data_IF_440886875387
#
_entry.id   IF_440886875387
#
_cell.length_a   1.000
_cell.length_b   1.000
_cell.length_c   1.000
_cell.angle_alpha   90.00
_cell.angle_beta   90.00
_cell.angle_gamma   90.00
#
_symmetry.space_group_name_H-M   'P 1'
#
loop_
_entity.id
_entity.type
_entity.pdbx_description
1 polymer ?
#
# COMPACT_ATOMS: atom_id res chain seq x y z
N UNK A 1 -37.56 1.25 18.88
CA UNK A 1 -35.50 1.83 19.10
C UNK A 1 -35.10 0.91 19.02
N UNK A 2 -35.24 -0.49 18.41
CA UNK A 2 -34.53 -1.16 18.25
C UNK A 2 -34.58 -1.44 16.92
N UNK A 3 -35.03 -1.37 16.00
CA UNK A 3 -35.55 -1.32 14.74
C UNK A 3 -35.14 0.18 13.94
N UNK A 4 -35.00 1.28 14.36
CA UNK A 4 -34.29 2.38 13.96
C UNK A 4 -32.76 2.72 13.97
N UNK A 5 -32.27 1.93 15.49
CA UNK A 5 -30.78 1.93 15.65
C UNK A 5 -30.19 0.60 14.83
N UNK A 6 -30.64 -0.32 13.76
CA UNK A 6 -30.70 -1.41 13.41
C UNK A 6 -30.61 -0.52 11.81
N UNK A 7 -31.73 0.23 11.35
CA UNK A 7 -31.74 0.70 10.16
C UNK A 7 -30.70 1.59 9.96
N UNK A 8 -30.50 2.44 11.01
CA UNK A 8 -29.03 3.65 11.05
C UNK A 8 -28.21 3.05 10.78
N UNK A 9 -27.61 1.86 11.62
CA UNK A 9 -26.39 1.45 11.51
C UNK A 9 -26.06 0.46 9.78
N UNK A 10 -27.48 0.16 9.54
CA UNK A 10 -27.36 -0.42 8.07
C UNK A 10 -27.06 0.49 6.77
N UNK A 11 -27.58 1.85 7.29
CA UNK A 11 -27.60 2.86 6.10
C UNK A 11 -25.97 3.15 6.40
N UNK A 12 -25.29 3.82 7.76
CA UNK A 12 -24.02 4.11 7.78
C UNK A 12 -23.44 3.09 7.05
N UNK A 13 -23.66 1.70 7.31
CA UNK A 13 -22.53 0.63 6.44
C UNK A 13 -22.68 0.50 5.20
N UNK A 14 -23.96 1.17 4.79
CA UNK A 14 -23.69 1.25 3.18
C UNK A 14 -22.93 2.29 2.87
N UNK A 15 -23.16 3.68 3.05
CA UNK A 15 -22.44 4.81 2.60
C UNK A 15 -21.68 4.86 2.42
N UNK A 16 -20.70 4.38 3.93
CA UNK A 16 -19.66 4.18 4.15
C UNK A 16 -19.08 3.47 3.23
N UNK A 17 -19.31 1.73 3.12
CA UNK A 17 -18.93 0.82 2.37
C UNK A 17 -18.68 1.36 0.51
N UNK A 18 -20.07 1.90 0.28
CA UNK A 18 -19.98 2.56 -0.95
C UNK A 18 -18.68 3.81 -1.23
N UNK A 19 -18.56 4.66 -0.33
CA UNK A 19 -17.14 4.93 -0.15
C UNK A 19 -16.25 4.84 -0.26
N UNK A 20 -16.07 3.81 0.94
CA UNK A 20 -14.58 3.19 0.68
C UNK A 20 -14.23 2.29 -0.66
N UNK A 21 -15.15 1.51 -1.19
CA UNK A 21 -15.00 0.54 -2.57
C UNK A 21 -15.27 1.85 -3.62
N UNK A 22 -15.26 2.95 -3.68
CA UNK A 22 -15.37 3.30 -4.51
C UNK A 22 -13.75 4.15 -5.55
N UNK A 23 -13.53 3.86 -6.83
CA UNK A 23 -12.29 4.75 -7.33
C UNK A 23 -11.73 5.63 -6.88
N UNK A 24 -12.62 6.55 -6.81
CA UNK A 24 -12.35 8.06 -6.47
C UNK A 24 -11.97 8.21 -5.67
N UNK A 25 -11.91 7.47 -4.36
CA UNK A 25 -11.01 7.82 -3.22
C UNK A 25 -9.97 6.60 -2.60
N UNK A 26 -9.83 6.86 -1.52
CA UNK A 26 -8.35 6.17 -1.06
C UNK A 26 -8.53 6.01 0.74
N UNK A 27 -9.46 5.76 0.89
CA UNK A 27 -10.34 6.20 2.40
C UNK A 27 -9.99 4.70 3.05
N UNK A 28 -9.53 4.84 4.63
CA UNK A 28 -9.34 3.97 5.38
C UNK A 28 -10.67 3.86 6.51
N UNK A 29 -11.26 3.37 7.10
CA UNK A 29 -12.33 3.43 8.52
C UNK A 29 -11.45 2.89 9.88
N UNK A 30 -11.13 3.68 10.63
CA UNK A 30 -10.82 3.76 11.60
C UNK A 30 -11.86 3.84 12.86
N UNK A 31 -11.77 3.77 14.10
CA UNK A 31 -13.03 4.15 15.48
C UNK A 31 -11.75 4.91 15.78
N UNK A 32 -11.54 6.63 16.35
CA UNK A 32 -10.90 6.91 16.80
C UNK A 32 -11.75 7.85 18.32
N UNK A 33 -11.35 8.65 18.97
CA UNK A 33 -11.92 9.32 19.94
C UNK A 33 -11.86 10.98 19.18
N UNK A 34 -13.28 11.50 19.19
CA UNK A 34 -13.28 12.79 18.68
C UNK A 34 -13.25 14.05 19.68
N UNK A 35 -12.78 14.61 20.13
CA UNK A 35 -13.04 15.89 21.27
C UNK A 35 -13.57 17.17 20.41
N UNK A 36 -14.86 16.82 21.85
CA UNK A 36 -15.60 18.27 21.72
C UNK A 36 -15.16 19.33 21.66
N UNK A 37 -15.89 20.44 21.18
CA UNK A 37 -15.17 21.76 21.45
C UNK A 37 -15.87 22.32 23.31
N UNK A 38 -16.68 21.53 23.73
CA UNK A 38 -17.11 21.52 25.25
C UNK A 38 -16.53 20.94 26.24
N UNK A 39 -14.97 19.87 25.21
CA UNK A 39 -13.99 19.36 26.50
C UNK A 39 -14.47 17.88 26.61
N UNK A 40 -15.96 17.50 26.30
CA UNK A 40 -15.83 15.84 25.74
C UNK A 40 -15.21 15.35 24.45
N UNK A 41 -15.49 13.92 24.84
CA UNK A 41 -14.98 12.74 24.17
C UNK A 41 -15.67 11.77 23.38
N UNK A 42 -15.56 11.13 22.39
CA UNK A 42 -16.49 10.26 22.01
C UNK A 42 -15.53 9.32 20.99
N UNK A 43 -15.76 8.00 21.12
CA UNK A 43 -15.17 7.07 19.78
C UNK A 43 -16.21 7.34 18.66
N UNK A 44 -15.55 8.00 17.89
CA UNK A 44 -16.19 8.35 16.16
C UNK A 44 -15.82 6.82 15.52
N UNK A 45 -16.63 6.79 14.11
CA UNK A 45 -16.35 6.32 13.41
C UNK A 45 -15.60 7.04 12.05
N UNK A 46 -14.34 7.33 11.67
CA UNK A 46 -13.32 8.56 11.21
C UNK A 46 -13.31 7.41 9.80
N UNK A 47 -13.15 8.40 8.72
CA UNK A 47 -12.44 7.98 6.97
C UNK A 47 -11.70 9.02 7.00
N UNK A 48 -10.20 8.26 6.98
CA UNK A 48 -8.97 8.78 6.71
C UNK A 48 -8.53 8.80 5.47
N UNK A 49 -7.95 9.90 4.78
CA UNK A 49 -7.62 9.09 3.16
C UNK A 49 -7.21 10.73 2.06
N UNK A 50 -7.52 10.48 1.16
CA UNK A 50 -6.98 11.70 0.34
C UNK A 50 -8.34 11.84 -0.71
N UNK A 51 -8.25 13.34 -0.69
CA UNK A 51 -9.28 13.61 -1.76
C UNK A 51 -8.39 13.69 -3.58
N UNK A 52 -8.58 13.94 -4.44
CA UNK A 52 -8.16 13.66 -5.72
C UNK A 52 -8.32 14.87 -6.23
N UNK A 53 -7.81 16.40 -6.84
CA UNK A 53 -7.92 16.88 -7.31
C UNK A 53 -7.06 17.70 -8.53
N UNK A 54 -7.56 17.94 -9.38
CA UNK A 54 -7.25 18.67 -10.60
C UNK A 54 -6.93 20.02 -10.22
N UNK A 55 -5.64 20.40 -10.15
CA UNK A 55 -5.36 22.13 -10.00
C UNK A 55 -5.01 22.75 -11.01
N UNK A 56 -4.63 23.60 -11.74
CA UNK A 56 -4.10 24.01 -12.72
C UNK A 56 -3.28 23.14 -13.42
N UNK A 57 -4.26 21.85 -14.08
CA UNK A 57 -3.57 20.99 -14.60
C UNK A 57 -2.78 19.68 -14.15
N UNK A 58 -2.61 20.38 -13.00
CA UNK A 58 -1.35 19.17 -12.02
C UNK A 58 -2.66 18.21 -11.18
N UNK A 59 -2.22 17.38 -11.15
CA UNK A 59 -3.10 16.16 -9.78
C UNK A 59 -2.66 16.46 -8.29
N UNK A 60 -3.51 16.71 -7.81
CA UNK A 60 -3.11 16.68 -6.01
C UNK A 60 -3.48 15.48 -5.26
N UNK A 61 -3.18 15.22 -4.07
CA UNK A 61 -4.15 14.45 -3.19
C UNK A 61 -4.25 15.80 -2.33
N UNK A 62 -5.57 15.86 -1.54
CA UNK A 62 -5.40 16.34 -0.47
C UNK A 62 -6.31 15.79 1.04
N UNK A 63 -5.04 15.40 2.02
CA UNK A 63 -5.84 14.28 3.13
C UNK A 63 -6.79 14.95 3.62
N UNK A 64 -7.60 14.38 3.99
CA UNK A 64 -8.62 14.65 4.46
C UNK A 64 -9.20 13.62 5.81
N UNK A 65 -9.51 13.82 6.83
CA UNK A 65 -10.52 13.23 7.79
C UNK A 65 -11.66 13.51 7.79
N UNK A 66 -13.21 12.24 7.83
CA UNK A 66 -14.23 12.72 7.87
C UNK A 66 -14.73 11.67 8.85
N UNK A 67 -15.57 12.48 9.75
CA UNK A 67 -15.69 11.67 11.39
C UNK A 67 -17.39 11.53 10.94
N UNK A 68 -17.60 10.79 11.59
CA UNK A 68 -19.48 9.69 11.02
C UNK A 68 -20.21 10.06 12.77
N UNK A 69 -20.90 10.65 12.99
CA UNK A 69 -21.90 11.35 14.03
C UNK A 69 -22.72 9.79 14.33
N UNK A 70 -23.09 9.38 15.62
CA UNK A 70 -24.12 8.72 15.37
C UNK A 70 -25.31 8.55 14.36
N UNK A 71 -25.67 9.75 14.30
CA UNK A 71 -27.14 9.94 13.08
C UNK A 71 -26.76 10.45 11.81
N UNK A 72 -25.37 9.95 11.53
CA UNK A 72 -25.42 9.84 10.00
C UNK A 72 -26.19 8.60 9.81
N UNK A 73 -26.08 8.66 8.35
CA UNK A 73 -26.47 9.40 6.77
C UNK A 73 -27.18 10.67 7.32
N UNK A 74 -28.37 10.78 8.37
CA UNK A 74 -29.46 11.60 8.38
C UNK A 74 -28.92 13.22 8.77
N UNK A 75 -27.32 13.14 9.45
CA UNK A 75 -26.89 14.13 9.68
C UNK A 75 -25.36 14.33 8.91
N UNK A 76 -25.48 15.36 8.64
CA UNK A 76 -24.04 15.59 7.65
C UNK A 76 -22.51 14.91 8.52
N UNK A 77 -21.95 14.51 7.98
CA UNK A 77 -20.61 14.51 8.51
C UNK A 77 -19.46 15.60 8.88
N UNK A 78 -18.55 15.51 9.35
CA UNK A 78 -17.64 16.41 10.08
C UNK A 78 -16.38 16.73 9.11
N UNK A 79 -15.70 17.26 8.23
CA UNK A 79 -14.94 16.93 7.32
C UNK A 79 -13.78 17.82 7.46
N UNK A 80 -12.58 17.53 8.17
CA UNK A 80 -11.23 18.34 7.66
C UNK A 80 -10.16 18.15 6.88
N UNK A 81 -9.52 19.26 6.33
CA UNK A 81 -8.47 18.56 5.35
C UNK A 81 -7.25 18.75 6.78
N UNK A 82 -6.61 17.53 6.61
CA UNK A 82 -5.32 17.59 7.45
C UNK A 82 -4.06 17.80 6.46
N UNK A 83 -3.35 19.28 6.79
CA UNK A 83 -2.38 19.19 6.05
C UNK A 83 -0.90 18.21 6.24
N UNK A 84 -0.12 17.85 5.48
CA UNK A 84 1.17 17.06 5.64
C UNK A 84 2.03 17.93 6.58
N UNK A 85 2.88 17.70 6.77
CA UNK A 85 4.16 18.41 7.45
C UNK A 85 4.66 19.93 6.54
N UNK A 86 4.53 20.08 5.40
CA UNK A 86 5.32 20.95 4.63
C UNK A 86 3.82 21.44 3.80
N UNK A 87 2.78 21.39 4.36
CA UNK A 87 1.10 21.77 3.68
C UNK A 87 0.93 22.79 4.77
N UNK A 88 0.59 23.66 4.10
CA UNK A 88 -0.89 25.00 5.26
C UNK A 88 -2.22 25.36 4.41
N UNK A 89 -2.71 25.02 5.37
CA UNK A 89 -4.28 25.25 4.98
C UNK A 89 -4.53 26.88 4.02
N UNK A 90 -4.50 26.97 2.69
CA UNK A 90 -4.84 28.43 2.29
C UNK A 90 -5.72 29.31 3.37
N UNK A 91 -5.06 30.40 3.39
CA UNK A 91 -6.37 31.95 3.60
C UNK A 91 -7.23 32.28 3.10
N UNK A 92 -6.78 32.46 1.86
CA UNK A 92 -7.78 32.60 0.67
C UNK A 92 -8.81 31.18 0.77
N UNK A 93 -8.92 30.33 1.15
CA UNK A 93 -9.77 28.77 1.07
C UNK A 93 -11.05 29.38 1.49
N UNK A 94 -11.69 29.50 1.11
CA UNK A 94 -13.42 29.94 0.83
C UNK A 94 -14.01 28.29 1.12
N UNK A 95 -13.73 27.02 1.19
CA UNK A 95 -14.45 25.85 1.06
C UNK A 95 -13.95 25.45 2.41
N UNK A 96 -12.68 25.78 3.30
CA UNK A 96 -11.91 25.70 4.66
C UNK A 96 -11.58 26.34 5.15
N UNK A 97 -12.34 26.48 6.43
CA UNK A 97 -11.93 27.40 7.25
C UNK A 97 -10.25 26.94 8.03
N UNK A 98 -9.65 28.40 8.59
CA UNK A 98 -7.98 28.31 9.21
C UNK A 98 -7.89 26.72 10.32
N UNK A 99 -8.98 26.05 10.90
CA UNK A 99 -8.78 24.90 11.51
C UNK A 99 -8.85 23.87 10.62
N UNK A 100 -8.93 23.92 9.16
CA UNK A 100 -9.10 22.54 8.36
C UNK A 100 -10.00 21.97 7.89
N UNK A 101 -11.90 22.89 8.88
CA UNK A 101 -12.89 22.03 8.50
C UNK A 101 -13.06 22.58 7.63
N UNK A 102 -13.67 21.53 6.53
CA UNK A 102 -14.33 21.81 5.01
C UNK A 102 -15.86 22.66 5.17
N UNK A 103 -16.26 23.45 4.61
CA UNK A 103 -17.56 24.23 4.70
C UNK A 103 -18.20 24.76 3.53
N UNK A 104 -18.54 23.75 2.99
CA UNK A 104 -19.03 23.94 1.61
C UNK A 104 -20.38 23.34 1.61
N UNK A 105 -21.24 24.17 0.61
CA UNK A 105 -22.43 24.40 0.11
C UNK A 105 -23.18 22.84 0.14
N UNK A 106 -22.71 21.79 -0.24
CA UNK A 106 -23.34 20.40 -0.05
C UNK A 106 -23.23 19.87 1.05
N UNK A 107 -22.45 20.30 2.20
CA UNK A 107 -22.30 19.81 3.71
C UNK A 107 -23.49 20.49 4.37
N UNK A 108 -23.51 22.14 3.97
CA UNK A 108 -25.05 22.79 4.59
C UNK A 108 -26.24 22.28 4.01
N UNK A 109 -26.62 21.43 2.96
CA UNK A 109 -27.72 21.60 2.51
C UNK A 109 -27.58 19.77 2.38
N UNK A 110 -27.29 18.79 3.28
CA UNK A 110 -27.08 18.08 3.30
C UNK A 110 -27.80 17.17 3.94
N UNK A 111 -28.93 16.22 3.14
CA UNK A 111 -30.15 15.18 3.50
C UNK A 111 -30.28 14.01 2.88
N UNK A 112 -30.36 12.83 3.96
CA UNK A 112 -30.55 11.81 3.49
C UNK A 112 -31.88 11.71 2.86
N UNK A 113 -32.05 10.86 1.86
CA UNK A 113 -31.15 10.29 0.69
C UNK A 113 -30.64 10.61 -0.01
N UNK A 114 -30.80 11.84 -0.06
CA UNK A 114 -30.51 13.33 -1.29
C UNK A 114 -28.90 12.93 -1.39
N UNK A 115 -28.65 13.22 -0.01
CA UNK A 115 -26.78 13.33 0.19
C UNK A 115 -26.16 11.88 0.61
N UNK A 116 -24.81 11.66 -0.02
CA UNK A 116 -24.14 10.56 0.60
C UNK A 116 -22.34 10.92 0.08
N UNK A 117 -21.49 9.75 0.80
CA UNK A 117 -20.52 10.13 1.04
C UNK A 117 -19.60 10.19 -0.34
N UNK A 118 -20.04 9.65 -1.23
CA UNK A 118 -19.59 9.29 -2.83
C UNK A 118 -19.69 11.11 -3.50
N UNK A 119 -20.65 11.89 -3.41
CA UNK A 119 -20.98 12.80 -4.24
C UNK A 119 -20.79 13.82 -3.36
N UNK A 120 -20.32 13.95 -2.09
CA UNK A 120 -19.44 14.63 -1.12
C UNK A 120 -18.27 14.79 -1.86
N UNK A 121 -17.42 13.39 -2.52
CA UNK A 121 -16.52 13.40 -2.56
C UNK A 121 -16.04 14.08 -4.27
N UNK A 122 -17.08 13.96 -4.68
CA UNK A 122 -17.27 14.84 -6.22
C UNK A 122 -17.35 16.04 -5.97
N UNK A 123 -17.57 16.78 -4.90
CA UNK A 123 -18.15 17.84 -4.47
C UNK A 123 -16.99 18.62 -4.08
N UNK A 124 -16.01 17.93 -3.22
CA UNK A 124 -14.45 18.44 -2.60
C UNK A 124 -13.87 18.68 -3.51
N UNK A 125 -13.67 17.20 -4.90
CA UNK A 125 -12.92 16.75 -6.05
C UNK A 125 -12.76 18.44 -6.78
N UNK A 126 -14.66 18.63 -7.04
CA UNK A 126 -14.64 19.69 -8.24
C UNK A 126 -14.21 21.42 -6.78
N UNK A 127 -14.57 21.56 -5.87
CA UNK A 127 -14.58 22.73 -5.15
C UNK A 127 -12.64 23.05 -5.13
N UNK A 128 -12.01 21.60 -4.73
CA UNK A 128 -10.25 22.49 -4.54
C UNK A 128 -9.94 22.08 -5.76
N UNK A 129 -10.01 21.74 -7.17
CA UNK A 129 -9.87 21.81 -8.40
C UNK A 129 -9.92 23.57 -8.86
N UNK A 130 -10.73 24.45 -8.37
CA UNK A 130 -11.18 25.27 -8.51
C UNK A 130 -10.46 26.31 -8.21
N UNK A 131 -10.23 26.34 -6.83
CA UNK A 131 -9.28 26.68 -5.91
C UNK A 131 -8.39 25.23 -4.66
N UNK A 132 -7.24 25.27 -4.55
CA UNK A 132 -6.13 24.45 -3.57
C UNK A 132 -6.91 25.26 -2.12
N UNK A 133 -7.26 24.24 -1.35
CA UNK A 133 -7.29 24.66 -0.19
C UNK A 133 -6.24 24.50 1.27
N UNK A 134 -5.07 24.18 0.41
CA UNK A 134 -3.75 24.10 0.96
C UNK A 134 -2.72 24.47 -0.05
N UNK A 135 -1.39 25.11 0.70
CA UNK A 135 -0.23 25.47 -0.27
C UNK A 135 0.97 24.72 0.12
N UNK A 136 1.94 24.65 0.02
CA UNK A 136 3.23 24.16 0.29
C UNK A 136 4.26 24.92 0.81
N UNK A 137 5.05 25.07 1.67
CA UNK A 137 6.13 25.97 1.40
C UNK A 137 7.74 25.30 1.30
N UNK A 138 7.68 25.13 -0.07
CA UNK A 138 8.54 24.57 -1.05
C UNK A 138 9.68 26.27 -1.19
N UNK A 139 10.61 26.60 -0.89
CA UNK A 139 11.61 27.82 -1.04
C UNK A 139 11.98 28.14 -2.44
N UNK A 140 11.27 28.73 -3.10
CA UNK A 140 11.65 29.94 -4.37
C UNK A 140 10.96 30.71 -5.13
N UNK A 141 11.09 32.00 -4.81
CA UNK A 141 10.61 33.22 -6.48
C UNK A 141 9.07 33.13 -6.71
N UNK A 142 8.53 34.06 -5.06
CA UNK A 142 7.88 35.06 -5.57
C UNK A 142 8.61 36.59 -5.62
N UNK A 143 8.66 36.98 -6.70
CA UNK A 143 9.46 38.53 -6.78
C UNK A 143 7.49 39.09 -6.86
N UNK A 144 7.91 39.80 -5.62
CA UNK A 144 6.65 40.90 -5.88
C UNK A 144 6.66 41.94 -6.79
N UNK A 145 5.69 41.81 -7.95
CA UNK A 145 5.66 42.62 -9.00
C UNK A 145 3.69 43.04 -8.76
N UNK A 146 3.68 44.31 -7.96
CA UNK A 146 2.27 45.22 -7.84
C UNK A 146 2.26 45.74 -9.49
N UNK A 147 1.15 45.73 -9.13
CA UNK A 147 0.17 46.65 -10.58
C UNK A 147 1.18 46.89 -11.93
N UNK A 148 0.23 46.54 -12.85
CA UNK A 148 -0.81 47.34 -13.83
C UNK A 148 -1.51 46.41 -14.58
N UNK A 149 -2.53 46.89 -15.10
CA UNK A 149 -3.00 47.04 -16.67
C UNK A 149 -3.08 46.98 -17.95
N UNK A 150 -3.36 46.67 -18.71
CA UNK A 150 -3.52 47.13 -20.03
C UNK A 150 -3.87 46.06 -21.37
N UNK A 151 -4.77 46.04 -21.91
CA UNK A 151 -5.48 46.04 -23.11
C UNK A 151 -4.92 45.10 -24.26
N UNK A 152 -5.42 43.94 -25.03
CA UNK A 152 -6.05 44.31 -26.29
C UNK A 152 -5.40 43.17 -27.44
N UNK A 153 -6.05 42.02 -28.25
CA UNK A 153 -5.80 42.38 -29.54
C UNK A 153 -5.24 41.43 -30.24
N UNK A 154 -5.83 40.44 -30.85
CA UNK A 154 -6.05 39.94 -32.18
C UNK A 154 -4.78 39.22 -33.02
N UNK A 155 -4.99 37.80 -33.69
CA UNK A 155 -5.21 37.28 -34.71
C UNK A 155 -5.09 36.40 -35.28
N UNK A 156 -5.96 35.63 -36.21
CA UNK A 156 -6.77 34.87 -36.62
C UNK A 156 -5.45 33.78 -37.47
N UNK A 157 -6.14 32.49 -37.82
CA UNK A 157 -5.34 31.54 -39.13
C UNK A 157 -4.80 30.64 -38.85
N UNK A 158 -4.68 29.22 -39.28
CA UNK A 158 -6.24 28.92 -40.13
C UNK A 158 -5.84 27.16 -41.18
N UNK A 159 -6.35 26.39 -41.37
CA UNK A 159 -5.53 25.20 -42.62
C UNK A 159 -5.18 23.85 -41.76
N UNK A 160 -5.80 22.46 -42.13
CA UNK A 160 -7.17 21.81 -42.82
C UNK A 160 -6.61 20.33 -43.04
N UNK A 161 -7.57 19.62 -42.76
CA UNK A 161 -7.18 18.47 -43.26
C UNK A 161 -7.01 17.95 -44.89
N UNK A 162 -6.65 16.52 -44.89
CA UNK A 162 -6.69 15.55 -46.06
C UNK A 162 -6.51 14.28 -45.72
N UNK A 163 -7.33 13.70 -46.50
CA UNK A 163 -8.00 12.37 -46.73
C UNK A 163 -6.74 11.20 -46.44
N UNK A 164 -7.40 10.17 -46.16
CA UNK A 164 -6.96 8.42 -46.59
C UNK A 164 -6.90 8.38 -47.84
N UNK A 165 -6.33 7.23 -48.30
CA UNK A 165 -7.41 5.40 -48.24
C UNK A 165 -6.79 4.42 -48.04
N UNK A 166 -7.97 3.64 -47.60
CA UNK A 166 -8.50 2.15 -47.48
C UNK A 166 -7.91 0.90 -48.45
N UNK A 167 -7.12 -0.03 -48.30
CA UNK A 167 -7.28 -1.66 -48.67
C UNK A 167 -8.18 -2.79 -47.73
N UNK A 168 -9.45 -3.03 -47.96
CA UNK A 168 -10.26 -4.64 -48.74
C UNK A 168 -9.22 -5.98 -47.70
N UNK A 169 -10.33 -6.29 -47.69
CA UNK A 169 -10.47 -7.63 -46.50
C UNK A 169 -10.10 -9.08 -47.58
N UNK A 170 -9.82 -9.82 -46.93
CA UNK A 170 -9.46 -11.17 -47.32
C UNK A 170 -9.48 -12.03 -45.92
N UNK A 171 -10.35 -13.16 -46.00
CA UNK A 171 -10.81 -13.69 -44.87
C UNK A 171 -9.81 -14.92 -44.82
N UNK A 172 -9.81 -14.99 -43.12
CA UNK A 172 -9.72 -16.67 -42.98
C UNK A 172 -9.61 -16.33 -41.08
N UNK A 173 -10.57 -17.39 -40.34
CA UNK A 173 -10.85 -18.11 -39.47
C UNK A 173 -9.91 -17.90 -38.13
N UNK A 174 -10.97 -17.71 -37.08
CA UNK A 174 -11.56 -18.17 -35.99
C UNK A 174 -9.87 -18.65 -34.73
N UNK A 175 -9.84 -17.67 -34.15
CA UNK A 175 -9.44 -18.15 -32.48
C UNK A 175 -8.93 -16.62 -32.35
N UNK A 176 -9.05 -15.28 -31.68
CA UNK A 176 -8.47 -14.41 -30.85
C UNK A 176 -9.50 -13.63 -29.73
N UNK A 177 -10.27 -14.49 -29.43
CA UNK A 177 -11.38 -13.08 -28.22
C UNK A 177 -11.06 -14.19 -27.58
N UNK A 178 -9.89 -14.23 -26.23
CA UNK A 178 -10.45 -14.68 -25.25
C UNK A 178 -8.28 -14.35 -24.55
N UNK A 179 -7.71 -12.81 -24.63
CA UNK A 179 -6.76 -12.74 -24.44
C UNK A 179 -6.16 -11.06 -23.68
N UNK A 180 -7.21 -10.44 -23.15
CA UNK A 180 -7.05 -9.27 -22.83
C UNK A 180 -7.85 -8.70 -21.46
N UNK A 181 -7.80 -9.69 -20.28
CA UNK A 181 -8.74 -9.10 -19.28
C UNK A 181 -7.70 -9.33 -17.65
N UNK A 182 -6.54 -9.98 -18.22
CA UNK A 182 -5.59 -10.64 -16.70
C UNK A 182 -5.04 -9.39 -16.68
N UNK A 183 -4.29 -8.65 -17.23
CA UNK A 183 -2.45 -7.23 -16.68
C UNK A 183 -3.48 -6.19 -15.90
N UNK A 184 -4.21 -6.89 -14.75
CA UNK A 184 -4.52 -5.76 -13.33
C UNK A 184 -3.59 -6.17 -12.48
N UNK A 185 -2.62 -5.32 -12.01
CA UNK A 185 -1.89 -5.03 -10.17
C UNK A 185 -1.33 -6.25 -9.26
N UNK A 186 -0.25 -6.74 -9.74
CA UNK A 186 1.01 -7.49 -8.95
C UNK A 186 1.91 -7.22 -8.19
N UNK A 187 2.23 -6.25 -7.53
CA UNK A 187 3.71 -5.23 -7.33
C UNK A 187 3.93 -5.15 -5.91
N UNK A 188 3.00 -5.10 -5.00
CA UNK A 188 3.44 -4.34 -3.43
C UNK A 188 3.66 -4.55 -2.74
N UNK A 189 4.26 -5.99 -2.74
CA UNK A 189 5.46 -6.91 -1.94
C UNK A 189 6.32 -5.99 -1.80
N UNK A 190 7.24 -5.12 -2.91
CA UNK A 190 8.50 -4.78 -2.86
C UNK A 190 8.52 -3.54 -2.07
N UNK A 191 7.47 -2.92 -1.77
CA UNK A 191 7.32 -2.06 -0.76
C UNK A 191 7.10 -2.27 0.32
N UNK A 192 7.16 -3.08 1.05
CA UNK A 192 6.43 -3.02 2.48
C UNK A 192 7.44 -2.93 3.30
N UNK A 193 8.41 -2.23 3.33
CA UNK A 193 9.55 -1.73 4.88
C UNK A 193 9.51 -1.01 5.31
N UNK A 194 8.24 0.17 4.64
CA UNK A 194 7.78 1.06 5.41
C UNK A 194 6.78 0.50 7.03
N UNK A 195 7.64 0.44 7.77
CA UNK A 195 6.83 0.36 9.32
C UNK A 195 7.73 -0.89 10.27
N UNK A 196 9.00 -1.17 9.83
CA UNK A 196 10.56 -1.56 10.20
C UNK A 196 10.43 -1.01 11.83
N UNK A 197 9.99 -1.91 13.03
CA UNK A 197 10.65 -1.26 14.45
C UNK A 197 12.12 -0.64 14.62
N UNK A 198 11.63 0.30 14.95
CA UNK A 198 13.15 1.89 15.29
C UNK A 198 13.68 1.03 16.56
N UNK A 199 13.62 -0.16 16.39
CA UNK A 199 13.94 -0.84 18.58
C UNK A 199 14.35 -2.60 17.66
N UNK A 200 15.30 -2.53 18.70
CA UNK A 200 15.65 -4.62 18.63
C UNK A 200 14.37 -5.14 19.01
N UNK A 201 13.29 -6.16 18.60
CA UNK A 201 12.30 -6.83 19.30
C UNK A 201 13.11 -8.02 20.40
N UNK A 202 12.15 -8.74 20.98
CA UNK A 202 12.65 -10.29 21.31
C UNK A 202 11.99 -11.00 19.88
N UNK A 203 13.71 -12.26 20.28
CA UNK A 203 13.47 -13.03 19.35
C UNK A 203 12.35 -13.42 18.58
N UNK A 204 12.16 -13.97 17.49
CA UNK A 204 10.82 -15.08 17.13
C UNK A 204 11.25 -16.34 17.39
N UNK A 205 10.27 -16.83 18.43
CA UNK A 205 10.65 -18.43 19.07
C UNK A 205 9.46 -19.12 19.64
N UNK A 206 9.45 -20.27 18.95
CA UNK A 206 8.34 -20.97 20.01
C UNK A 206 8.01 -22.01 18.76
N UNK A 207 7.82 -21.19 17.46
CA UNK A 207 7.14 -21.61 16.52
C UNK A 207 7.87 -23.12 15.99
N UNK A 208 9.00 -23.15 15.76
CA UNK A 208 9.91 -24.40 15.57
C UNK A 208 9.93 -25.55 16.42
N UNK A 209 8.60 -25.19 17.35
CA UNK A 209 8.52 -26.62 18.50
C UNK A 209 7.44 -27.46 17.71
N UNK A 210 7.08 -26.44 16.78
CA UNK A 210 5.63 -26.83 16.34
C UNK A 210 5.61 -28.11 15.23
N UNK A 211 4.47 -28.98 15.10
CA UNK A 211 4.64 -30.00 14.30
C UNK A 211 5.22 -29.69 12.94
N UNK A 212 5.47 -30.21 11.64
CA UNK A 212 4.75 -30.16 10.61
C UNK A 212 4.09 -30.71 10.30
N UNK A 213 2.71 -29.73 9.47
CA UNK A 213 1.35 -30.41 9.44
C UNK A 213 1.06 -29.75 7.78
N UNK A 214 -0.23 -30.13 7.67
CA UNK A 214 -0.53 -29.60 5.91
C UNK A 214 -0.65 -28.49 6.06
N UNK A 215 -0.73 -27.41 4.57
CA UNK A 215 -1.22 -26.25 4.59
C UNK A 215 -2.57 -25.65 4.90
N UNK A 216 -3.50 -27.04 4.82
CA UNK A 216 -5.41 -26.12 5.71
C UNK A 216 -4.49 -26.44 6.74
N UNK A 217 -4.32 -27.27 7.86
CA UNK A 217 -3.58 -27.07 9.13
C UNK A 217 -3.61 -26.00 9.53
N UNK A 218 -1.77 -25.98 8.61
CA UNK A 218 -1.05 -24.29 9.17
C UNK A 218 -2.09 -23.09 9.44
N UNK A 219 -2.94 -22.94 8.04
CA UNK A 219 -3.85 -21.82 8.28
C UNK A 219 -4.83 -21.68 9.12
N UNK A 220 -5.55 -22.52 9.73
CA UNK A 220 -6.95 -22.80 10.51
C UNK A 220 -7.20 -22.01 11.25
N UNK A 221 -5.70 -21.91 12.47
CA UNK A 221 -5.95 -20.57 13.41
C UNK A 221 -6.00 -18.90 12.45
N UNK A 222 -5.66 -19.16 11.04
CA UNK A 222 -5.93 -17.28 10.83
C UNK A 222 -7.11 -17.03 10.12
N UNK A 223 -7.95 -18.63 9.78
CA UNK A 223 -9.17 -18.55 9.19
C UNK A 223 -9.86 -16.89 9.76
N UNK A 224 -10.35 -16.59 10.91
CA UNK A 224 -10.94 -15.86 11.11
C UNK A 224 -9.54 -14.30 11.50
N UNK A 225 -8.88 -14.22 10.94
CA UNK A 225 -8.12 -13.18 10.68
C UNK A 225 -7.60 -12.60 9.21
N UNK A 226 -8.11 -13.34 8.53
CA UNK A 226 -7.80 -13.28 7.15
C UNK A 226 -8.51 -13.67 6.42
N UNK A 227 -9.37 -12.73 5.34
CA UNK A 227 -10.74 -13.19 4.70
C UNK A 227 -9.86 -13.81 3.68
N UNK A 228 -10.63 -14.93 2.95
CA UNK A 228 -10.58 -15.35 1.93
C UNK A 228 -9.40 -16.37 2.11
N UNK A 229 -8.68 -16.65 2.84
CA UNK A 229 -7.43 -17.51 3.06
C UNK A 229 -7.62 -19.01 3.08
N UNK A 230 -8.67 -19.70 3.11
CA UNK A 230 -9.13 -20.45 2.81
C UNK A 230 -9.38 -21.23 1.10
N UNK A 231 -9.70 -20.66 0.57
CA UNK A 231 -10.10 -19.69 -0.70
C UNK A 231 -8.35 -19.88 -1.60
N UNK A 232 -7.72 -18.92 -0.97
CA UNK A 232 -6.41 -18.88 -1.67
C UNK A 232 -5.73 -20.19 -1.03
N UNK A 233 -5.49 -20.47 0.07
CA UNK A 233 -4.99 -21.58 0.43
C UNK A 233 -5.06 -23.29 -0.51
N UNK A 234 -6.27 -23.31 -1.24
CA UNK A 234 -7.29 -24.22 -2.17
C UNK A 234 -6.66 -23.41 -3.16
N UNK A 235 -6.41 -22.54 -4.16
CA UNK A 235 -5.78 -22.00 -5.79
C UNK A 235 -3.98 -22.05 -5.70
N UNK A 236 -3.52 -22.26 -4.01
CA UNK A 236 -2.22 -21.89 -3.92
C UNK A 236 -2.01 -23.59 -4.32
N UNK A 237 -2.53 -24.48 -3.79
CA UNK A 237 -2.30 -26.30 -3.95
C UNK A 237 -2.40 -26.56 -4.57
N UNK A 238 -3.71 -26.53 -5.55
CA UNK A 238 -3.79 -26.72 -7.04
C UNK A 238 -2.76 -25.97 -7.93
N UNK A 239 -1.82 -25.12 -8.12
CA UNK A 239 -0.85 -24.41 -9.14
C UNK A 239 0.20 -25.29 -8.35
N UNK A 240 0.30 -26.47 -7.60
CA UNK A 240 1.61 -26.83 -6.80
C UNK A 240 1.57 -28.39 -7.17
N UNK A 241 0.80 -29.05 -8.07
CA UNK A 241 0.85 -30.46 -7.77
C UNK A 241 2.44 -31.31 -8.53
N UNK A 242 3.35 -30.41 -8.85
CA UNK A 242 4.65 -31.54 -9.13
C UNK A 242 5.70 -30.61 -8.79
N UNK A 243 5.98 -30.13 -7.32
CA UNK A 243 7.02 -29.11 -6.77
C UNK A 243 8.09 -29.50 -6.81
N UNK A 244 8.85 -28.53 -7.19
CA UNK A 244 10.68 -28.78 -7.75
C UNK A 244 11.57 -28.89 -6.48
N UNK A 245 12.63 -28.54 -6.58
CA UNK A 245 13.43 -28.33 -5.24
C UNK A 245 13.87 -29.25 -3.82
N UNK A 246 13.14 -30.42 -4.33
CA UNK A 246 12.75 -31.20 -3.01
C UNK A 246 11.53 -31.05 -2.10
N UNK A 247 10.84 -29.82 -2.58
CA UNK A 247 9.37 -29.74 -1.37
C UNK A 247 8.20 -30.47 -1.80
N UNK A 248 7.09 -30.77 -0.60
CA UNK A 248 6.54 -31.25 -0.46
C UNK A 248 5.32 -30.61 -1.10
N UNK A 249 4.05 -30.94 -2.02
CA UNK A 249 2.85 -30.22 -2.25
C UNK A 249 2.63 -28.64 -1.55
N UNK A 250 2.13 -29.31 0.12
CA UNK A 250 2.42 -28.32 1.14
C UNK A 250 3.25 -27.44 1.41
N UNK A 251 3.89 -27.65 1.30
CA UNK A 251 6.07 -26.45 1.50
C UNK A 251 5.65 -25.54 0.18
N UNK A 252 5.39 -26.45 -0.78
CA UNK A 252 5.77 -25.15 -2.41
C UNK A 252 4.37 -24.08 -2.03
N UNK A 253 3.35 -24.88 -1.99
CA UNK A 253 1.98 -24.34 -1.74
C UNK A 253 2.11 -23.09 -0.69
N UNK A 254 2.81 -23.09 0.76
CA UNK A 254 3.21 -22.20 1.64
C UNK A 254 3.80 -21.03 1.35
N UNK A 255 4.69 -21.30 -0.03
CA UNK A 255 5.41 -20.20 -0.42
C UNK A 255 4.78 -19.63 -1.56
N UNK A 256 4.16 -20.35 -2.61
CA UNK A 256 2.93 -19.48 -3.05
C UNK A 256 1.63 -18.62 -2.90
N UNK A 257 1.05 -19.23 -1.57
CA UNK A 257 0.52 -18.57 -0.72
C UNK A 257 0.99 -17.17 -0.32
N UNK A 258 1.76 -17.67 0.28
CA UNK A 258 2.82 -16.20 0.07
C UNK A 258 3.09 -14.89 -0.50
N UNK A 259 3.19 -15.60 -1.99
CA UNK A 259 3.46 -14.55 -2.96
C UNK A 259 1.74 -14.01 -3.53
N UNK A 260 1.02 -14.95 -3.33
CA UNK A 260 -0.58 -14.28 -4.22
C UNK A 260 -0.64 -12.71 -3.37
N UNK A 261 -1.06 -11.78 -4.28
CA UNK A 261 -1.79 -10.85 -3.66
C UNK A 261 -3.15 -10.75 -4.37
N UNK A 262 -4.19 -10.52 -3.67
CA UNK A 262 -5.80 -10.32 -3.67
C UNK A 262 -6.15 -8.94 -2.69
N UNK A 263 -7.27 -8.94 -3.87
CA UNK A 263 -8.29 -7.91 -3.27
C UNK A 263 -9.23 -8.13 -2.21
N UNK A 264 -9.23 -7.08 -0.66
CA UNK A 264 -8.37 -5.96 -0.92
C UNK A 264 -7.00 -5.95 -0.32
N UNK A 265 -6.35 -5.80 -0.92
CA UNK A 265 -4.66 -5.86 -0.78
C UNK A 265 -4.09 -5.69 0.38
N UNK A 266 -4.63 -4.45 0.85
CA UNK A 266 -4.04 -4.52 2.80
C UNK A 266 -4.40 -5.39 3.49
N UNK A 267 -5.31 -6.55 3.39
CA UNK A 267 -5.61 -8.02 3.98
C UNK A 267 -4.69 -9.15 3.38
N UNK A 268 -4.30 -8.79 2.31
CA UNK A 268 -3.62 -9.69 1.60
C UNK A 268 -2.75 -10.86 2.83
N UNK A 269 -2.41 -12.12 2.36
CA UNK A 269 -1.82 -13.18 3.04
C UNK A 269 -0.28 -12.16 3.91
N UNK A 270 0.60 -11.75 2.69
CA UNK A 270 1.75 -11.78 3.50
C UNK A 270 2.25 -9.83 4.10
N UNK A 271 0.57 -9.21 3.51
CA UNK A 271 0.90 -7.63 4.20
C UNK A 271 0.57 -8.22 5.72
N UNK A 272 -0.53 -9.33 6.03
CA UNK A 272 -1.09 -9.49 7.52
C UNK A 272 0.35 -9.96 8.16
N UNK A 273 0.75 -11.04 7.65
CA UNK A 273 1.82 -11.71 7.91
C UNK A 273 3.04 -10.92 8.46
N UNK A 274 3.68 -10.05 7.51
CA UNK A 274 4.43 -9.20 7.69
C UNK A 274 4.71 -7.94 8.74
N UNK A 275 3.39 -7.62 8.77
CA UNK A 275 3.01 -7.17 9.38
C UNK A 275 3.00 -7.24 10.95
N UNK A 276 2.29 -8.74 11.21
CA UNK A 276 2.04 -9.01 12.05
C UNK A 276 4.11 -9.68 12.63
N UNK A 277 4.69 -10.11 11.85
CA UNK A 277 6.47 -9.85 12.11
C UNK A 277 6.78 -8.89 12.60
N UNK A 278 6.32 -7.42 12.27
CA UNK A 278 7.20 -6.36 12.36
C UNK A 278 6.28 -5.62 14.11
N UNK A 279 5.17 -6.30 14.46
CA UNK A 279 4.48 -5.77 15.71
C UNK A 279 4.87 -6.47 16.99
N UNK A 280 5.26 -5.44 17.68
CA UNK A 280 6.14 -4.96 19.27
C UNK A 280 5.26 -6.26 19.94
N UNK A 281 4.45 -6.79 20.07
CA UNK A 281 3.50 -7.98 20.65
C UNK A 281 3.32 -9.22 20.44
N UNK A 282 4.43 -9.78 20.93
CA UNK A 282 5.09 -10.88 20.23
C UNK A 282 4.18 -11.77 20.39
N UNK A 283 2.95 -12.07 21.26
CA UNK A 283 1.53 -12.64 21.16
C UNK A 283 0.94 -12.87 20.20
N UNK A 284 0.87 -12.02 19.28
CA UNK A 284 0.05 -11.44 17.93
C UNK A 284 0.37 -12.78 16.93
N UNK A 285 2.09 -12.77 17.13
CA UNK A 285 2.80 -14.26 15.94
C UNK A 285 1.80 -15.66 16.51
N UNK A 286 1.42 -15.69 17.66
CA UNK A 286 1.22 -17.55 17.55
C UNK A 286 0.20 -17.87 16.97
N UNK A 287 -0.99 -17.43 16.53
CA UNK A 287 -1.67 -17.72 15.74
C UNK A 287 -0.74 -18.32 14.13
N UNK A 288 0.12 -17.56 13.57
CA UNK A 288 1.00 -17.74 13.00
C UNK A 288 1.94 -19.00 13.06
N UNK A 289 2.22 -19.59 14.32
CA UNK A 289 3.39 -20.67 14.52
C UNK A 289 3.52 -22.08 13.51
N UNK A 290 2.09 -22.62 13.19
CA UNK A 290 2.02 -23.87 12.50
C UNK A 290 2.46 -23.11 11.22
N UNK A 291 2.05 -21.86 10.66
CA UNK A 291 2.72 -21.40 9.40
C UNK A 291 3.95 -21.70 8.95
N UNK A 292 4.23 -20.59 10.07
CA UNK A 292 6.01 -19.93 9.61
C UNK A 292 6.78 -21.23 10.13
N UNK A 293 6.32 -22.41 10.95
CA UNK A 293 6.67 -23.49 10.91
C UNK A 293 6.98 -24.17 9.93
N UNK A 294 5.71 -24.19 8.70
CA UNK A 294 6.04 -25.00 7.57
C UNK A 294 6.60 -24.07 6.60
N UNK A 295 6.56 -22.63 5.94
CA UNK A 295 6.97 -21.94 5.11
C UNK A 295 8.94 -21.84 5.24
N UNK A 296 9.07 -21.40 6.42
CA UNK A 296 10.33 -21.47 6.71
C UNK A 296 11.09 -22.72 6.67
N UNK A 297 10.67 -24.40 7.46
CA UNK A 297 10.88 -25.50 6.67
C UNK A 297 11.29 -25.59 5.23
N UNK A 298 10.07 -24.89 4.44
CA UNK A 298 10.44 -25.41 2.88
C UNK A 298 11.06 -24.09 2.36
N UNK A 299 11.59 -23.13 3.06
CA UNK A 299 12.59 -22.31 2.73
C UNK A 299 13.57 -22.76 2.88
N UNK A 300 14.19 -23.22 3.88
CA UNK A 300 15.06 -24.10 4.61
C UNK A 300 16.04 -24.78 3.58
N UNK A 301 15.49 -25.79 3.04
CA UNK A 301 15.27 -26.78 1.79
C UNK A 301 15.84 -26.10 0.19
N UNK A 302 15.25 -24.62 0.58
CA UNK A 302 16.24 -23.98 -1.08
C UNK A 302 17.77 -23.47 -1.03
N UNK A 303 17.97 -23.82 -1.65
CA UNK A 303 19.57 -23.07 -1.84
C UNK A 303 19.76 -21.81 -1.59
N UNK A 304 21.22 -21.24 -0.88
CA UNK A 304 20.90 -19.93 -0.50
C UNK A 304 21.97 -19.49 -2.00
N UNK A 305 21.29 -18.07 -1.55
CA UNK A 305 21.96 -17.03 -3.20
C UNK A 305 22.61 -16.03 -2.36
N UNK A 306 23.94 -16.56 -2.90
CA UNK A 306 25.21 -15.18 -2.42
C UNK A 306 25.16 -14.10 -3.52
N UNK A 307 24.32 -13.27 -3.87
CA UNK A 307 24.40 -12.34 -4.69
C UNK A 307 23.88 -10.87 -4.66
N UNK A 308 24.16 -9.94 -4.83
CA UNK A 308 23.65 -8.81 -4.29
C UNK A 308 22.34 -8.36 -4.72
N UNK A 309 21.31 -8.34 -4.42
CA UNK A 309 19.79 -8.41 -4.23
C UNK A 309 19.14 -6.94 -4.24
N UNK A 310 18.05 -6.70 -5.05
CA UNK A 310 17.74 -5.45 -5.19
C UNK A 310 16.07 -5.35 -4.63
N UNK A 311 16.10 -4.28 -4.13
CA UNK A 311 14.23 -3.46 -3.43
C UNK A 311 14.11 -2.40 -3.48
N UNK A 312 13.02 -2.03 -4.55
CA UNK A 312 12.45 -0.53 -4.71
C UNK A 312 11.34 -0.17 -3.88
N UNK A 313 11.37 0.80 -3.58
CA UNK A 313 10.49 1.09 -2.34
C UNK A 313 10.06 2.70 -2.77
N UNK A 314 8.88 2.95 -2.90
CA UNK A 314 8.11 4.44 -2.73
C UNK A 314 8.08 5.14 -2.00
N UNK A 315 9.18 5.16 -1.01
CA UNK A 315 8.86 6.07 -0.11
C UNK A 315 10.37 6.63 0.41
N UNK A 316 10.53 8.05 0.88
CA UNK A 316 12.11 8.55 1.54
C UNK A 316 12.26 7.93 2.81
N UNK A 317 13.36 7.02 3.06
CA UNK A 317 14.11 6.25 3.58
C UNK A 317 15.15 6.89 4.15
N UNK A 318 15.97 7.87 3.66
CA UNK A 318 16.98 7.73 3.96
C UNK A 318 17.55 8.47 5.68
N UNK A 319 16.98 8.77 5.97
CA UNK A 319 16.93 9.66 7.81
C UNK A 319 16.46 8.20 8.37
N UNK A 320 15.97 6.98 8.00
CA UNK A 320 16.20 5.78 8.68
C UNK A 320 17.85 4.80 9.02
N UNK A 321 18.27 5.38 8.00
CA UNK A 321 19.44 4.34 7.80
C UNK A 321 20.32 5.40 7.45
N UNK A 322 21.73 5.13 8.49
CA UNK A 322 22.65 6.14 8.23
C UNK A 322 23.73 5.06 8.48
N UNK A 323 24.74 5.27 7.49
CA UNK A 323 25.80 5.04 7.28
C UNK A 323 26.82 4.23 8.61
N UNK A 324 26.98 2.79 9.01
CA UNK A 324 27.53 2.32 10.14
C UNK A 324 26.78 1.94 10.96
N UNK A 325 25.09 2.39 10.92
CA UNK A 325 24.63 1.62 11.45
C UNK A 325 24.40 0.46 11.35
N UNK A 326 23.44 -0.46 11.89
CA UNK A 326 23.31 -1.66 12.39
C UNK A 326 20.91 -1.49 12.27
N UNK A 327 20.72 -2.40 11.34
CA UNK A 327 19.12 -2.70 10.98
C UNK A 327 18.76 -4.49 11.17
N UNK A 328 17.53 -4.41 11.67
CA UNK A 328 16.86 -5.82 11.32
C UNK A 328 15.56 -5.11 11.05
N UNK A 329 15.54 -6.32 9.48
CA UNK A 329 14.12 -6.63 8.60
C UNK A 329 13.36 -8.04 8.97
N UNK A 330 12.13 -7.41 9.81
CA UNK A 330 11.71 -8.51 11.05
C UNK A 330 10.59 -8.86 10.12
N UNK A 331 10.08 -8.38 8.70
CA UNK A 331 9.36 -8.81 8.21
C UNK A 331 10.01 -10.09 6.88
N UNK A 332 9.47 -11.05 5.97
CA UNK A 332 9.84 -11.63 5.05
C UNK A 332 9.86 -9.99 4.70
N UNK A 333 11.38 -10.47 3.33
CA UNK A 333 11.52 -9.77 2.34
C UNK A 333 11.67 -9.60 0.77
N UNK A 334 10.79 -9.53 0.00
CA UNK A 334 10.35 -9.60 -1.61
C UNK A 334 11.82 -8.88 -2.08
N UNK A 335 12.58 -9.54 -2.73
CA UNK A 335 13.80 -8.64 -3.80
C UNK A 335 13.90 -9.49 -5.02
N UNK A 336 14.60 -8.77 -6.14
CA UNK A 336 14.83 -9.01 -7.19
C UNK A 336 16.47 -9.54 -7.23
N UNK A 337 16.94 -10.45 -7.84
CA UNK A 337 18.36 -10.49 -8.95
C UNK A 337 18.61 -9.20 -10.01
N UNK A 338 17.19 -8.81 -10.95
CA UNK A 338 17.61 -8.29 -12.07
C UNK A 338 16.70 -6.66 -11.44
N UNK A 339 18.01 -6.06 -12.12
CA UNK A 339 17.95 -4.64 -11.88
C UNK A 339 17.41 -4.16 -12.62
N UNK A 340 17.08 -4.63 -13.75
CA UNK A 340 16.12 -4.19 -14.99
C UNK A 340 14.74 -4.80 -14.65
N UNK A 341 14.19 -5.31 -13.54
CA UNK A 341 12.72 -5.38 -13.07
C UNK A 341 12.73 -4.05 -12.47
N UNK A 342 13.51 -3.15 -11.82
CA UNK A 342 13.55 -1.76 -10.91
C UNK A 342 12.85 -0.63 -12.08
N UNK A 343 13.16 -1.04 -13.15
CA UNK A 343 12.68 -0.05 -14.55
C UNK A 343 10.75 -0.28 -14.14
N UNK A 344 10.23 -1.13 -13.76
CA UNK A 344 8.87 -1.48 -13.57
C UNK A 344 8.39 -0.09 -12.81
N UNK A 345 7.55 0.74 -13.25
CA UNK A 345 7.15 1.87 -12.17
C UNK A 345 6.13 1.60 -10.83
N UNK A 346 6.08 0.02 -10.71
CA UNK A 346 4.91 -0.22 -9.67
C UNK A 346 6.46 -0.92 -8.53
N UNK A 347 7.48 -1.55 -9.06
CA UNK A 347 8.68 -1.59 -7.88
C UNK A 347 9.51 -0.31 -7.46
N UNK A 348 10.09 0.21 -8.14
CA UNK A 348 11.05 1.27 -8.25
C UNK A 348 10.02 2.75 -9.55
N UNK A 349 10.69 2.25 -10.53
CA UNK A 349 10.09 3.96 -11.52
C UNK A 349 11.49 4.46 -11.11
N UNK A 350 10.55 5.35 -12.29
CA UNK A 350 11.86 6.58 -12.99
C UNK A 350 11.30 7.76 -12.01
N UNK A 351 9.98 8.15 -11.39
CA UNK A 351 9.60 9.16 -11.00
C UNK A 351 9.55 9.36 -9.39
N UNK A 352 9.08 10.22 -8.57
CA UNK A 352 8.56 10.15 -7.27
C UNK A 352 9.92 10.02 -6.50
N UNK A 353 9.09 9.95 -5.13
CA UNK A 353 10.32 9.69 -3.96
C UNK A 353 10.25 8.46 -3.97
N UNK A 354 11.39 7.91 -3.55
CA UNK A 354 11.61 6.24 -3.72
C UNK A 354 13.32 6.20 -3.15
N UNK A 355 12.80 5.25 -3.09
CA UNK A 355 14.41 4.25 -2.32
C UNK A 355 14.63 2.89 -3.06
N UNK A 356 15.87 2.87 -3.23
CA UNK A 356 16.75 1.69 -3.87
C UNK A 356 17.33 1.05 -2.58
N UNK A 357 17.38 -0.20 -2.56
CA UNK A 357 18.31 -1.15 -1.28
C UNK A 357 19.00 -1.63 -2.35
N UNK A 358 20.13 -1.90 -2.47
CA UNK A 358 21.42 -2.77 -3.05
C UNK A 358 21.68 -3.65 -1.89
N UNK A 359 21.46 -5.00 -1.83
CA UNK A 359 21.92 -5.50 -0.50
C UNK A 359 22.92 -7.23 -0.81
N UNK A 360 23.98 -7.05 -0.63
CA UNK A 360 24.89 -7.60 -0.34
C UNK A 360 24.47 -8.93 0.74
N UNK A 361 23.76 -9.99 -0.16
CA UNK A 361 23.02 -10.68 0.44
C UNK A 361 23.83 -12.67 0.61
N UNK A 362 23.64 -12.83 1.80
CA UNK A 362 24.30 -14.38 2.10
C UNK A 362 23.17 -15.32 1.64
N UNK A 363 21.64 -15.10 2.24
CA UNK A 363 20.90 -16.35 2.75
C UNK A 363 19.41 -15.93 2.07
N UNK A 364 19.39 -14.92 1.19
CA UNK A 364 18.31 -15.44 0.29
C UNK A 364 17.69 -16.61 -0.39
N UNK A 365 16.74 -16.84 -1.29
CA UNK A 365 15.95 -18.11 -1.39
C UNK A 365 15.13 -17.44 -2.76
N UNK A 366 16.14 -18.03 -3.97
CA UNK A 366 14.85 -17.93 -4.78
C UNK A 366 13.80 -18.91 -5.15
N UNK A 367 12.54 -17.99 -5.21
CA UNK A 367 11.54 -18.85 -5.13
C UNK A 367 10.66 -18.77 -6.14
N UNK A 368 11.33 -18.47 -7.34
CA UNK A 368 10.56 -18.55 -8.81
C UNK A 368 9.97 -19.64 -9.51
N UNK A 369 10.27 -21.14 -8.57
CA UNK A 369 9.47 -22.07 -9.12
C UNK A 369 8.34 -22.28 -8.24
N UNK A 370 8.26 -21.12 -6.89
CA UNK A 370 7.18 -21.57 -6.09
C UNK A 370 6.34 -20.63 -5.86
N UNK A 371 6.43 -19.53 -6.33
CA UNK A 371 6.01 -17.78 -6.66
C UNK A 371 4.91 -18.03 -7.88
N UNK A 372 3.41 -17.62 -6.92
CA UNK A 372 2.27 -17.37 -7.99
C UNK A 372 3.16 -16.19 -8.91
N UNK A 373 3.78 -15.46 -8.74
CA UNK A 373 4.35 -14.47 -10.14
C UNK A 373 5.87 -14.93 -10.59
N UNK A 374 6.10 -16.56 -11.28
CA UNK A 374 7.23 -16.89 -11.70
C UNK A 374 8.11 -15.54 -12.18
N UNK A 375 7.79 -14.97 -13.42
CA UNK A 375 8.20 -14.09 -13.98
C UNK A 375 8.93 -12.62 -13.27
N UNK A 376 8.59 -12.30 -12.14
CA UNK A 376 9.35 -11.86 -11.11
C UNK A 376 10.95 -12.11 -10.53
N UNK A 377 11.33 -13.14 -11.15
CA UNK A 377 12.52 -14.03 -10.69
C UNK A 377 12.72 -13.33 -9.02
N UNK A 378 12.10 -13.86 -8.11
CA UNK A 378 11.87 -12.97 -7.20
C UNK A 378 13.18 -13.83 -6.11
N UNK A 379 13.74 -13.52 -5.26
CA UNK A 379 14.77 -13.68 -4.55
C UNK A 379 13.97 -13.04 -2.81
N UNK A 380 13.46 -14.07 -1.73
CA UNK A 380 13.04 -14.05 -0.96
C UNK A 380 13.73 -13.53 0.61
N UNK A 381 13.82 -12.86 1.40
CA UNK A 381 14.72 -12.99 2.95
C UNK A 381 13.79 -13.89 3.47
N UNK A 382 14.29 -14.33 4.31
CA UNK A 382 13.87 -14.89 5.85
C UNK A 382 13.20 -13.58 6.93
N UNK A 383 12.28 -13.40 7.73
CA UNK A 383 12.31 -12.56 8.82
C UNK A 383 13.38 -12.66 9.90
N UNK A 384 13.85 -11.13 10.32
CA UNK A 384 14.49 -11.40 11.66
C UNK A 384 16.22 -11.33 11.03
N UNK A 385 16.33 -10.89 9.77
CA UNK A 385 17.55 -10.54 9.10
C UNK A 385 18.10 -9.24 9.41
N UNK A 386 19.48 -9.48 10.10
CA UNK A 386 20.16 -8.26 10.52
C UNK A 386 21.43 -7.70 9.35
N UNK A 387 21.50 -6.41 8.96
CA UNK A 387 21.95 -5.64 7.84
C UNK A 387 23.03 -4.43 8.66
N UNK A 388 24.26 -4.40 8.29
CA UNK A 388 24.85 -3.51 8.11
C UNK A 388 24.58 -1.99 6.94
N UNK A 389 24.45 -0.69 7.52
CA UNK A 389 24.16 -0.04 6.15
C UNK A 389 25.80 0.59 5.84
N UNK A 390 26.24 -0.09 4.83
CA UNK A 390 27.60 0.19 4.55
C UNK A 390 27.38 1.38 2.89
N UNK A 391 26.35 2.28 2.73
CA UNK A 391 26.96 3.18 2.32
C UNK A 391 24.86 4.05 1.38
N UNK A 392 24.88 5.41 2.14
CA UNK A 392 23.96 6.36 1.53
C UNK A 392 24.06 6.72 0.23
N UNK A 393 23.32 7.17 -0.54
CA UNK A 393 23.87 8.49 -1.36
C UNK A 393 22.26 8.77 -2.61
N UNK A 394 22.23 10.00 -2.12
CA UNK A 394 21.20 10.49 -2.58
C UNK A 394 21.92 10.80 -4.54
N UNK A 395 20.75 10.91 -5.39
CA UNK A 395 20.78 10.44 -6.76
C UNK A 395 20.19 11.61 -7.27
N UNK A 396 19.71 12.59 -6.23
CA UNK A 396 19.09 13.44 -6.99
C UNK A 396 17.70 13.37 -7.60
N UNK A 397 16.41 13.70 -8.02
CA UNK A 397 14.92 13.04 -8.52
C UNK A 397 14.41 12.36 -7.64
N UNK A 398 14.36 12.49 -6.05
CA UNK A 398 13.68 12.12 -5.07
C UNK A 398 14.31 10.81 -5.14
N UNK A 399 15.74 10.42 -5.75
CA UNK A 399 16.34 8.76 -5.89
C UNK A 399 17.15 8.33 -4.39
N UNK A 400 16.94 8.18 -3.53
CA UNK A 400 17.85 7.27 -2.43
C UNK A 400 18.14 5.73 -2.77
N UNK A 401 19.58 5.81 -2.27
CA UNK A 401 20.39 4.95 -2.80
C UNK A 401 20.67 3.98 -1.44
N UNK A 402 20.22 3.03 -1.06
CA UNK A 402 21.03 2.65 0.22
C UNK A 402 21.92 1.23 -0.11
N UNK A 403 22.65 0.97 0.24
CA UNK A 403 23.49 -0.13 0.59
C UNK A 403 23.49 -1.05 1.47
N UNK A 404 23.17 -1.93 1.66
CA UNK A 404 23.17 -2.65 3.10
C UNK A 404 24.32 -4.13 3.31
N UNK A 405 24.77 -4.51 3.96
CA UNK A 405 25.48 -5.79 3.93
C UNK A 405 25.02 -6.87 5.05
N UNK A 406 24.48 -7.95 4.53
CA UNK A 406 23.88 -9.10 5.41
C UNK A 406 25.01 -8.81 6.54
N UNK A 407 24.65 -9.71 7.61
CA UNK A 407 25.38 -9.80 8.96
C UNK A 407 24.59 -10.82 9.34
N UNK A 408 25.81 -11.38 10.10
CA UNK A 408 25.51 -12.63 11.21
C UNK A 408 24.77 -11.49 12.66
N UNK A 409 23.67 -11.96 13.35
CA UNK A 409 23.23 -11.14 14.69
C UNK A 409 24.21 -11.85 15.38
N UNK A 410 24.44 -11.80 16.45
CA UNK A 410 25.13 -11.60 17.80
C UNK A 410 24.10 -12.87 18.42
N UNK A 411 22.82 -13.01 18.11
CA UNK A 411 22.25 -14.35 19.08
C UNK A 411 21.46 -14.41 17.80
N UNK A 412 20.93 -15.50 17.81
CA UNK A 412 19.35 -15.64 16.50
C UNK A 412 18.19 -15.19 16.66
N UNK A 413 17.86 -14.23 15.57
CA UNK A 413 16.64 -13.59 16.25
C UNK A 413 15.55 -14.13 15.94
N UNK A 414 15.39 -15.42 15.16
CA UNK A 414 14.51 -16.43 14.54
C UNK A 414 15.19 -17.64 14.86
N UNK A 415 14.84 -19.16 15.87
CA UNK A 415 15.53 -19.86 15.45
C UNK A 415 14.98 -20.86 14.40
N UNK A 416 15.66 -21.08 13.72
CA UNK A 416 16.05 -21.93 12.37
C UNK A 416 16.24 -23.27 13.08
N UNK A 417 14.94 -24.37 12.61
CA UNK A 417 15.30 -25.87 12.91
C UNK A 417 16.62 -26.57 12.30
N UNK A 418 17.56 -26.88 13.73
CA UNK A 418 19.09 -27.46 12.57
C UNK A 418 18.43 -28.60 11.70
N UNK A 419 19.07 -28.81 10.69
CA UNK A 419 18.55 -29.79 9.48
C UNK A 419 18.26 -31.38 10.23
#
# INVERSE_FOLDING_TARGET
MRDAMVVNQDLVRRDVTQAINSSITHLFLKIEPYYYSDGTSKDLLILKGVVRTQYKGKRYNIPIEIWLEKDHPLKAPLVYVKPTSDMFISPASRDVNPDGLVVLPYLNSWHHPGSDLISLFHEMSKAFGVASPVYSNSSSNYVSLSNSSISSSTTKASVSLKNAPLPTIHSQASSTILKNADEQSHTHRFSDIVGEPRRMLLPIQGFEKMPLVSLEHAINPLVSLIPDVEQMTWIAKQNCNSPKDGLTMDESASIMLYTMEWEPYEKSFYVTLNNTLRATVREQLKPWFLYLRLVINALQKLPPTHHVVYRGVKSDLAAEYSRGSTIVWWGFSSCTVSIEALKNERFLGKEGIRTLFSIECDSGKNIRSHSFYAEEDEVLLLPARQFEVIGCLDQGNGLQIIQLREIQPKFPLIKLSSS
#
